data_IF_153847863809
#
_entry.id   IF_153847863809
#
_cell.length_a   1.000
_cell.length_b   1.000
_cell.length_c   1.000
_cell.angle_alpha   90.00
_cell.angle_beta   90.00
_cell.angle_gamma   90.00
#
_symmetry.space_group_name_H-M   'P 1'
#
loop_
_entity.id
_entity.type
_entity.pdbx_description
1 polymer ?
#
# COMPACT_ATOMS: atom_id res chain seq x y z
N UNK A 1 16.91 -34.24 17.24
CA UNK A 1 15.45 -34.15 17.95
C UNK A 1 14.11 -34.00 17.01
N UNK A 2 13.19 -34.46 16.61
CA UNK A 2 12.18 -33.96 15.66
C UNK A 2 11.34 -32.67 16.23
N UNK A 3 11.58 -31.52 15.20
CA UNK A 3 10.69 -30.29 15.42
C UNK A 3 9.32 -30.35 15.09
N UNK A 4 8.41 -30.37 16.41
CA UNK A 4 7.10 -30.75 15.73
C UNK A 4 6.65 -28.58 15.55
N UNK A 5 6.14 -28.46 14.36
CA UNK A 5 5.90 -27.33 13.96
C UNK A 5 4.42 -27.13 14.39
N UNK A 6 4.25 -26.71 15.60
CA UNK A 6 2.35 -26.23 15.74
C UNK A 6 2.12 -24.88 15.15
N UNK A 7 1.24 -25.16 14.29
CA UNK A 7 0.30 -23.76 13.99
C UNK A 7 -0.76 -23.46 15.34
N UNK A 8 -0.54 -22.49 15.83
CA UNK A 8 -1.40 -21.80 16.45
C UNK A 8 -2.39 -20.63 15.95
N UNK A 9 -3.66 -21.69 15.64
CA UNK A 9 -4.57 -20.32 14.77
C UNK A 9 -5.43 -19.74 15.85
N UNK A 10 -5.03 -18.66 16.33
CA UNK A 10 -5.86 -17.82 16.97
C UNK A 10 -7.33 -17.50 16.16
N UNK A 11 -8.32 -17.69 16.91
CA UNK A 11 -9.42 -17.17 16.96
C UNK A 11 -9.70 -15.62 16.98
N UNK A 12 -10.41 -15.11 16.09
CA UNK A 12 -10.54 -13.63 16.77
C UNK A 12 -11.62 -13.30 17.97
N UNK A 13 -10.91 -12.27 18.75
CA UNK A 13 -12.06 -11.81 19.37
C UNK A 13 -11.92 -10.56 19.14
N UNK A 14 -13.17 -9.53 18.52
CA UNK A 14 -13.67 -8.66 18.40
C UNK A 14 -13.61 -8.03 19.04
N UNK A 15 -13.04 -7.04 20.06
CA UNK A 15 -13.56 -5.97 20.82
C UNK A 15 -13.36 -4.59 20.50
N UNK A 16 -14.12 -3.96 20.32
CA UNK A 16 -14.16 -2.40 19.65
C UNK A 16 -13.91 -1.20 20.61
N UNK A 17 -12.24 -1.71 20.57
CA UNK A 17 -11.52 -0.73 21.41
C UNK A 17 -11.54 0.62 20.36
N UNK A 18 -12.45 2.02 20.99
CA UNK A 18 -12.03 3.16 20.44
C UNK A 18 -10.62 3.33 20.77
N UNK A 19 -9.53 3.45 19.81
CA UNK A 19 -8.55 4.15 20.01
C UNK A 19 -8.72 5.82 19.27
N UNK A 20 -7.97 6.53 19.43
CA UNK A 20 -8.13 7.76 19.34
C UNK A 20 -6.80 7.78 18.28
N UNK A 21 -7.06 7.22 17.37
CA UNK A 21 -6.11 7.79 16.17
C UNK A 21 -6.22 9.10 15.89
N UNK A 22 -5.02 9.72 15.20
CA UNK A 22 -5.67 10.86 14.34
C UNK A 22 -6.29 10.89 13.36
N UNK A 23 -7.45 11.47 13.64
CA UNK A 23 -8.52 11.34 13.19
C UNK A 23 -8.27 11.86 11.77
N UNK A 24 -8.08 11.26 10.51
CA UNK A 24 -8.01 11.86 9.34
C UNK A 24 -9.44 11.98 9.13
N UNK A 25 -9.91 12.82 8.32
CA UNK A 25 -11.67 13.23 8.00
C UNK A 25 -11.28 12.22 6.91
N UNK A 26 -11.81 10.95 6.28
CA UNK A 26 -11.55 10.08 5.07
C UNK A 26 -12.96 10.64 4.62
N UNK A 27 -13.69 11.29 4.84
CA UNK A 27 -15.18 11.90 3.64
C UNK A 27 -14.76 13.12 2.87
N UNK A 28 -13.51 13.12 2.49
CA UNK A 28 -12.91 14.53 1.45
C UNK A 28 -12.51 13.70 0.77
N UNK A 29 -12.44 14.49 -0.36
CA UNK A 29 -11.60 13.90 -1.97
C UNK A 29 -10.13 13.49 -1.50
N UNK A 30 -9.53 12.90 -1.81
CA UNK A 30 -7.89 12.41 -1.69
C UNK A 30 -7.34 12.86 -3.14
N UNK A 31 -6.05 13.66 -3.44
CA UNK A 31 -5.31 13.66 -4.75
C UNK A 31 -3.85 13.17 -3.87
N UNK A 32 -3.79 12.18 -4.89
CA UNK A 32 -2.18 11.52 -4.62
C UNK A 32 -1.38 11.81 -6.29
N UNK A 33 -0.19 12.40 -6.34
CA UNK A 33 0.06 12.44 -7.45
C UNK A 33 1.63 11.89 -7.36
N UNK A 34 2.01 10.43 -7.48
CA UNK A 34 3.08 9.67 -6.96
C UNK A 34 4.03 9.10 -8.68
N UNK A 35 4.88 8.97 -8.02
CA UNK A 35 6.12 7.98 -9.28
C UNK A 35 5.98 6.67 -8.86
N UNK A 36 5.74 5.64 -9.60
CA UNK A 36 5.18 4.14 -9.48
C UNK A 36 6.94 3.53 -10.10
N UNK A 37 7.64 3.45 -9.59
CA UNK A 37 9.09 2.37 -9.89
C UNK A 37 9.09 1.31 -9.74
N UNK A 38 10.31 0.56 -9.88
CA UNK A 38 10.31 -0.98 -9.66
C UNK A 38 9.01 -1.97 -10.30
N UNK A 39 8.25 -1.65 -11.20
CA UNK A 39 6.91 -2.11 -11.54
C UNK A 39 7.79 -3.39 -12.71
N UNK A 40 7.52 -4.51 -12.25
CA UNK A 40 8.34 -5.36 -12.92
C UNK A 40 7.45 -6.68 -13.88
N UNK A 41 8.06 -6.66 -14.98
CA UNK A 41 7.30 -7.46 -16.23
C UNK A 41 7.89 -8.92 -15.84
N UNK A 42 7.00 -9.61 -15.97
CA UNK A 42 6.91 -11.51 -16.37
C UNK A 42 8.51 -11.80 -16.51
N UNK A 43 9.27 -11.01 -17.20
CA UNK A 43 10.26 -11.01 -17.61
C UNK A 43 11.59 -10.30 -17.00
N UNK A 44 11.00 -9.63 -15.79
CA UNK A 44 11.78 -8.68 -14.86
C UNK A 44 12.59 -7.19 -15.20
N UNK A 45 12.00 -6.79 -16.89
CA UNK A 45 12.11 -5.56 -17.12
C UNK A 45 11.05 -4.58 -16.24
N UNK A 46 12.27 -3.37 -15.41
CA UNK A 46 11.43 -2.49 -14.80
C UNK A 46 10.37 -1.54 -15.47
N UNK A 47 9.77 -1.10 -15.01
CA UNK A 47 8.61 0.51 -15.54
C UNK A 47 8.26 1.15 -14.61
N UNK A 48 8.18 2.18 -15.07
CA UNK A 48 8.20 3.33 -13.85
C UNK A 48 6.56 4.16 -14.84
N UNK A 49 5.77 4.43 -13.93
CA UNK A 49 4.23 4.93 -14.58
C UNK A 49 4.44 6.61 -13.32
N UNK A 50 3.82 7.52 -13.27
CA UNK A 50 3.66 8.66 -13.10
C UNK A 50 2.13 9.00 -13.18
N UNK A 51 1.32 8.77 -11.63
CA UNK A 51 0.33 8.68 -11.50
C UNK A 51 -0.83 10.46 -11.19
N UNK A 52 -1.50 10.83 -11.11
CA UNK A 52 -2.21 11.90 -10.74
C UNK A 52 -3.77 11.35 -10.37
N UNK A 53 -4.28 11.06 -9.11
CA UNK A 53 -5.48 10.16 -9.17
C UNK A 53 -6.10 11.08 -7.77
N UNK A 54 -7.47 11.00 -8.24
CA UNK A 54 -8.32 11.26 -7.13
C UNK A 54 -9.31 10.25 -6.36
N UNK A 55 -9.35 10.13 -5.49
CA UNK A 55 -9.81 9.03 -4.56
C UNK A 55 -10.80 9.43 -3.55
N UNK A 56 -12.15 9.25 -3.46
CA UNK A 56 -12.93 8.90 -1.96
C UNK A 56 -13.39 7.20 -1.44
N UNK A 57 -12.88 7.71 -0.21
CA UNK A 57 -13.20 6.10 0.23
C UNK A 57 -14.38 5.78 0.52
N UNK A 58 -14.81 4.36 0.09
CA UNK A 58 -16.44 3.86 0.57
C UNK A 58 -16.08 3.93 2.25
N UNK A 59 -17.28 3.72 2.90
CA UNK A 59 -17.70 2.97 4.10
C UNK A 59 -16.60 1.83 4.55
N UNK A 60 -16.89 0.69 3.39
CA UNK A 60 -15.84 -0.45 4.13
C UNK A 60 -14.20 -0.19 3.62
N UNK A 61 -13.79 0.76 2.72
CA UNK A 61 -12.84 1.17 2.23
C UNK A 61 -12.10 1.76 4.20
N UNK A 62 -13.11 2.70 4.41
CA UNK A 62 -12.55 3.59 5.69
C UNK A 62 -12.36 2.61 7.11
N UNK A 63 -12.90 1.56 6.77
CA UNK A 63 -12.34 0.51 7.69
C UNK A 63 -11.80 -0.69 7.82
N UNK A 64 -11.66 -0.70 6.27
CA UNK A 64 -10.28 -1.60 6.08
C UNK A 64 -8.64 -0.60 6.08
N UNK A 65 -8.64 0.83 6.19
CA UNK A 65 -8.03 1.26 6.42
C UNK A 65 -7.71 1.57 7.81
N UNK A 66 -8.88 1.54 8.69
CA UNK A 66 -8.57 2.03 9.90
C UNK A 66 -8.17 0.70 10.72
N UNK A 67 -9.05 -0.47 10.23
CA UNK A 67 -8.56 -1.42 10.77
C UNK A 67 -6.75 -2.25 10.23
N UNK A 68 -6.45 -1.70 9.30
CA UNK A 68 -4.71 -1.93 8.99
C UNK A 68 -3.79 -1.01 9.84
N UNK A 69 -4.19 -0.08 10.29
CA UNK A 69 -3.21 0.89 11.04
C UNK A 69 -3.77 0.57 12.88
N UNK A 70 -5.26 -0.09 13.05
CA UNK A 70 -5.13 -0.71 14.15
C UNK A 70 -3.86 -1.26 14.16
N UNK A 71 -4.46 -2.94 13.37
CA UNK A 71 -3.44 -3.68 13.66
C UNK A 71 -1.77 -3.51 13.75
N UNK A 72 -1.66 -2.62 12.73
CA UNK A 72 -0.03 -2.01 13.35
C UNK A 72 0.15 -2.03 14.57
N UNK A 73 -0.71 -0.93 14.93
CA UNK A 73 -0.26 -0.45 16.15
C UNK A 73 -0.73 -1.45 17.40
N UNK A 74 -1.60 -2.15 17.08
CA UNK A 74 -1.44 -2.97 18.14
C UNK A 74 -0.05 -4.35 18.73
N UNK A 75 0.30 -4.94 16.97
CA UNK A 75 1.61 -5.80 17.33
C UNK A 75 2.98 -4.61 18.02
N UNK A 76 2.58 -3.41 17.53
CA UNK A 76 3.61 -2.30 18.00
C UNK A 76 3.74 -2.22 19.88
N UNK A 77 2.28 -2.57 20.08
CA UNK A 77 2.25 -2.28 21.37
C UNK A 77 2.11 -3.81 22.27
N UNK A 78 2.21 -4.60 21.60
CA UNK A 78 2.72 -5.92 22.21
C UNK A 78 4.07 -6.06 22.26
N UNK A 79 4.96 -5.60 20.97
CA UNK A 79 6.36 -6.04 20.72
C UNK A 79 7.01 -4.78 22.15
N UNK A 80 6.65 -3.83 22.04
CA UNK A 80 6.87 -2.66 23.11
C UNK A 80 6.71 -3.34 24.65
N UNK A 81 5.85 -4.34 24.87
CA UNK A 81 5.79 -5.08 26.17
C UNK A 81 6.74 -6.65 26.28
N UNK A 82 6.50 -6.96 25.17
CA UNK A 82 7.88 -7.96 25.09
C UNK A 82 8.97 -7.63 25.07
N UNK A 83 9.47 -6.56 24.81
CA UNK A 83 10.79 -5.80 25.19
C UNK A 83 11.12 -5.46 26.81
N UNK A 84 9.80 -4.97 27.47
CA UNK A 84 9.75 -5.08 28.92
C UNK A 84 9.93 -5.71 29.22
N UNK A 85 9.58 -6.99 29.01
CA UNK A 85 9.47 -8.30 29.69
C UNK A 85 10.43 -9.17 29.30
N UNK A 86 11.32 -8.44 28.44
CA UNK A 86 12.81 -9.69 28.16
C UNK A 86 13.53 -9.30 29.20
N UNK A 87 14.30 -10.90 29.54
CA UNK A 87 14.73 -11.12 30.69
C UNK A 87 16.77 -10.92 29.94
N UNK A 88 17.14 -10.97 28.66
CA UNK A 88 18.23 -10.85 27.97
C UNK A 88 18.26 -9.61 27.17
N UNK A 89 19.31 -9.12 26.81
CA UNK A 89 19.86 -7.94 25.98
C UNK A 89 20.06 -8.69 24.66
N UNK A 90 20.53 -9.55 24.41
CA UNK A 90 20.07 -10.54 23.22
C UNK A 90 18.91 -10.60 22.62
N UNK A 91 17.07 -10.82 23.39
CA UNK A 91 16.09 -10.97 23.53
C UNK A 91 15.51 -9.53 22.99
N UNK A 92 15.76 -8.24 24.10
CA UNK A 92 15.83 -7.01 23.51
C UNK A 92 16.28 -6.52 22.64
N UNK A 93 17.46 -6.33 21.66
CA UNK A 93 17.73 -6.22 20.60
C UNK A 93 16.73 -6.68 19.46
N UNK A 94 16.75 -8.24 19.59
CA UNK A 94 16.27 -8.96 18.40
C UNK A 94 14.56 -7.87 18.39
N UNK A 95 14.21 -7.87 19.18
CA UNK A 95 12.94 -7.17 19.99
C UNK A 95 12.52 -5.67 19.28
N UNK A 96 13.62 -5.21 19.57
CA UNK A 96 14.09 -3.68 19.11
C UNK A 96 13.98 -3.67 17.98
N UNK A 97 14.60 -4.56 17.23
CA UNK A 97 14.73 -4.42 15.35
C UNK A 97 13.30 -4.21 14.66
N UNK A 98 12.16 -5.35 15.38
CA UNK A 98 10.82 -5.30 15.11
C UNK A 98 9.96 -4.27 15.63
N UNK A 99 10.35 -3.96 16.84
CA UNK A 99 9.35 -2.35 17.07
C UNK A 99 10.32 -0.94 16.09
N UNK A 100 11.42 -1.22 15.62
CA UNK A 100 11.56 -0.28 15.17
C UNK A 100 10.90 -0.10 13.26
N UNK A 101 10.97 -1.68 12.95
CA UNK A 101 9.95 -1.68 11.33
C UNK A 101 8.46 -1.56 11.68
N UNK A 102 7.97 -2.09 13.01
CA UNK A 102 6.77 -1.24 13.30
C UNK A 102 6.35 -0.20 13.40
N UNK A 103 7.11 0.75 14.17
CA UNK A 103 7.12 2.18 14.06
C UNK A 103 7.48 2.57 12.39
N UNK A 104 8.10 2.33 11.72
CA UNK A 104 8.13 2.30 10.06
C UNK A 104 6.90 2.16 9.40
N UNK A 105 6.71 1.10 9.71
CA UNK A 105 4.96 0.84 8.82
C UNK A 105 3.88 1.67 9.36
N UNK A 106 4.05 1.68 10.81
CA UNK A 106 2.98 2.94 10.91
C UNK A 106 2.86 4.12 10.64
N UNK A 107 4.32 5.05 10.73
CA UNK A 107 4.27 6.40 10.04
C UNK A 107 4.02 6.01 8.89
N UNK A 108 4.26 4.97 7.72
CA UNK A 108 3.93 5.00 6.68
C UNK A 108 3.10 5.01 6.20
N UNK A 109 1.95 4.26 6.78
CA UNK A 109 0.66 3.27 6.54
C UNK A 109 -0.51 4.73 7.02
N UNK A 110 -0.15 5.47 8.21
CA UNK A 110 -0.94 6.32 8.63
C UNK A 110 -1.29 7.38 7.93
N UNK A 111 -1.09 8.04 6.86
CA UNK A 111 -1.12 8.89 5.90
C UNK A 111 -2.95 8.17 4.90
N UNK A 112 -3.86 8.74 4.68
CA UNK A 112 -4.51 8.42 4.20
C UNK A 112 -3.96 7.93 2.43
N UNK A 113 -3.27 9.12 2.09
CA UNK A 113 -2.88 9.31 0.72
C UNK A 113 -2.04 7.94 0.19
N UNK A 114 -1.07 7.30 1.15
CA UNK A 114 -0.26 6.25 1.33
C UNK A 114 -0.90 4.93 1.47
N UNK A 115 -2.17 4.52 2.12
CA UNK A 115 -2.61 3.51 1.67
C UNK A 115 -3.40 3.69 0.43
N UNK A 116 -3.73 5.02 -0.64
CA UNK A 116 -4.82 5.23 -1.68
C UNK A 116 -3.49 4.73 -2.96
N UNK A 117 -2.05 5.27 -2.45
CA UNK A 117 -0.76 5.12 -3.10
C UNK A 117 -0.67 3.30 -3.30
N UNK A 118 -0.73 2.70 -2.20
CA UNK A 118 -0.70 1.15 -2.14
C UNK A 118 -1.45 0.35 -2.62
N UNK A 119 -2.81 0.72 -2.77
CA UNK A 119 -3.78 -0.05 -3.86
C UNK A 119 -3.06 0.51 -5.22
N UNK A 120 -3.26 1.57 -5.97
CA UNK A 120 -2.60 1.64 -7.04
C UNK A 120 -1.59 1.10 -7.24
N UNK A 121 -0.56 0.80 -6.71
CA UNK A 121 1.16 -0.21 -6.85
C UNK A 121 0.73 -1.30 -7.06
N UNK A 122 -0.03 -2.08 -6.26
CA UNK A 122 -0.65 -3.28 -6.24
C UNK A 122 -1.10 -3.53 -7.27
N UNK A 123 -2.21 -2.89 -8.17
CA UNK A 123 -2.93 -3.11 -9.13
C UNK A 123 -2.05 -2.72 -10.28
N UNK A 124 -0.90 -2.20 -10.55
CA UNK A 124 -0.36 -1.94 -11.65
C UNK A 124 0.89 -2.66 -11.44
N UNK A 125 1.42 -3.42 -10.42
CA UNK A 125 2.34 -4.19 -10.07
C UNK A 125 1.58 -5.88 -10.65
N UNK A 126 0.11 -6.10 -10.57
CA UNK A 126 -0.32 -7.29 -10.83
C UNK A 126 -1.07 -7.10 -12.30
N UNK A 127 -0.84 -6.00 -12.78
CA UNK A 127 -1.29 -6.08 -14.09
C UNK A 127 -0.41 -6.16 -14.78
N UNK A 128 1.08 -5.26 -15.05
CA UNK A 128 2.14 -5.50 -15.60
C UNK A 128 2.97 -6.69 -15.40
N UNK A 129 3.02 -7.70 -14.40
CA UNK A 129 3.80 -8.66 -13.92
C UNK A 129 2.85 -10.06 -14.20
N UNK A 130 1.83 -9.81 -15.25
CA UNK A 130 1.26 -10.25 -16.24
C UNK A 130 1.28 -10.85 -17.67
N UNK A 131 2.71 -9.76 -18.47
CA UNK A 131 2.91 -9.50 -19.45
C UNK A 131 4.68 -9.37 -19.80
N UNK A 132 4.90 -10.02 -20.69
CA UNK A 132 6.47 -10.11 -21.00
C UNK A 132 6.49 -8.60 -21.34
N UNK A 133 7.66 -7.71 -21.73
CA UNK A 133 8.26 -6.85 -22.02
C UNK A 133 7.97 -6.07 -23.13
N UNK A 134 8.26 -7.28 -23.56
CA UNK A 134 8.05 -6.92 -25.41
C UNK A 134 6.70 -6.86 -25.32
N UNK A 135 6.23 -7.20 -24.93
CA UNK A 135 4.35 -6.85 -25.66
C UNK A 135 4.27 -5.31 -24.78
N UNK A 136 4.41 -5.47 -23.43
CA UNK A 136 4.17 -3.92 -22.43
C UNK A 136 5.03 -2.42 -23.76
N UNK A 137 6.08 -2.95 -24.02
CA UNK A 137 7.23 -2.02 -24.89
C UNK A 137 6.37 -1.80 -26.11
N UNK A 138 5.55 -2.84 -26.65
CA UNK A 138 5.12 -2.77 -28.55
C UNK A 138 3.55 -1.65 -27.61
N UNK A 139 2.67 -2.09 -26.52
CA UNK A 139 1.72 -1.38 -26.66
C UNK A 139 2.27 0.73 -25.91
N UNK A 140 3.49 0.36 -25.02
CA UNK A 140 3.97 1.38 -24.87
C UNK A 140 3.94 2.60 -25.88
N UNK A 141 4.61 1.74 -27.16
CA UNK A 141 5.27 2.41 -28.67
C UNK A 141 4.10 2.80 -29.13
N UNK A 142 2.95 2.20 -29.23
CA UNK A 142 1.99 2.05 -30.82
C UNK A 142 0.63 2.06 -29.98
N UNK A 143 0.40 1.63 -29.05
CA UNK A 143 -1.12 1.80 -27.96
C UNK A 143 -1.30 2.59 -26.56
N UNK A 144 -0.32 3.39 -26.16
CA UNK A 144 -0.18 4.24 -25.19
C UNK A 144 -1.59 4.25 -24.54
N UNK A 145 -2.31 4.96 -25.43
CA UNK A 145 -3.54 5.32 -24.96
C UNK A 145 -4.68 3.72 -24.54
N UNK A 146 -5.08 3.13 -24.99
CA UNK A 146 -5.53 1.77 -24.46
C UNK A 146 -4.44 1.14 -23.51
N UNK A 147 -3.82 1.08 -22.98
CA UNK A 147 -2.44 0.55 -22.44
C UNK A 147 -3.09 1.24 -21.03
N UNK A 148 -3.11 2.55 -20.96
CA UNK A 148 -3.43 3.52 -20.12
C UNK A 148 -4.93 3.47 -19.65
N UNK A 149 -5.83 3.43 -20.46
CA UNK A 149 -6.84 2.75 -19.93
C UNK A 149 -7.14 1.54 -19.56
N UNK A 150 -6.74 0.45 -20.18
CA UNK A 150 -6.77 -0.87 -19.48
C UNK A 150 -6.22 -0.80 -18.19
N UNK A 151 -5.00 -0.38 -17.62
CA UNK A 151 -4.39 -0.59 -16.68
C UNK A 151 -5.67 0.45 -15.21
N UNK A 152 -6.38 1.77 -16.02
CA UNK A 152 -7.12 2.35 -15.48
C UNK A 152 -8.50 1.24 -14.71
N UNK A 153 -9.01 0.63 -15.73
CA UNK A 153 -10.21 -0.05 -15.89
C UNK A 153 -9.42 -1.00 -14.79
N UNK A 154 -8.91 -2.18 -14.37
CA UNK A 154 -7.87 -3.01 -13.52
C UNK A 154 -7.62 -1.95 -12.20
N UNK A 155 -7.53 -0.82 -12.07
CA UNK A 155 -7.54 -0.19 -10.93
C UNK A 155 -9.23 -0.13 -10.26
N UNK A 156 -9.45 0.52 -11.22
CA UNK A 156 -11.14 0.61 -10.80
C UNK A 156 -12.17 -0.25 -10.29
N UNK A 157 -11.83 -1.49 -11.42
CA UNK A 157 -12.75 -2.75 -11.09
C UNK A 157 -11.92 -3.26 -9.51
N UNK A 158 -10.76 -3.49 -9.24
CA UNK A 158 -10.37 -4.18 -8.55
C UNK A 158 -10.36 -3.46 -6.78
N UNK A 159 -10.66 -2.34 -7.31
CA UNK A 159 -10.58 -1.44 -5.48
C UNK A 159 -11.70 -0.70 -5.50
N UNK A 160 -13.21 -1.25 -5.98
CA UNK A 160 -14.48 -1.23 -6.45
C UNK A 160 -14.98 -1.01 -4.51
N UNK A 161 -14.40 -1.72 -3.68
CA UNK A 161 -15.09 -1.94 -2.64
C UNK A 161 -14.20 -1.22 -1.89
N UNK A 162 -13.24 -0.55 -1.61
CA UNK A 162 -12.07 0.09 -0.99
C UNK A 162 -12.59 2.00 -1.15
N UNK A 163 -12.87 1.57 -2.30
CA UNK A 163 -13.42 3.45 -2.74
C UNK A 163 -13.68 3.96 -4.16
N UNK A 164 -13.79 4.46 -4.60
CA UNK A 164 -14.42 5.78 -5.67
C UNK A 164 -13.40 6.17 -6.25
N UNK A 165 -12.01 6.30 -7.23
CA UNK A 165 -11.29 7.05 -8.06
C UNK A 165 -12.24 7.73 -8.93
N UNK A 166 -12.38 8.79 -9.33
CA UNK A 166 -12.72 9.78 -9.22
C UNK A 166 -11.94 10.07 -10.76
N UNK A 167 -11.05 10.04 -10.84
CA UNK A 167 -10.01 10.14 -11.84
C UNK A 167 -8.71 9.51 -11.78
N UNK A 168 -7.95 8.99 -12.45
CA UNK A 168 -6.89 8.51 -12.64
C UNK A 168 -6.11 9.15 -14.19
N UNK A 169 -4.90 9.80 -13.96
CA UNK A 169 -4.40 10.59 -15.32
C UNK A 169 -3.07 10.22 -15.22
N UNK A 170 -2.40 9.20 -15.96
CA UNK A 170 -0.83 8.89 -16.17
C UNK A 170 -0.22 9.98 -16.89
N UNK A 171 0.88 10.73 -16.11
CA UNK A 171 1.21 11.70 -16.81
C UNK A 171 2.94 11.16 -17.30
N UNK A 172 3.22 12.28 -18.32
CA UNK A 172 4.58 12.20 -18.44
C UNK A 172 5.58 12.86 -17.30
N UNK A 173 6.81 12.17 -17.25
CA UNK A 173 7.90 12.30 -16.43
C UNK A 173 7.95 14.39 -16.45
N UNK A 174 8.13 15.04 -17.07
CA UNK A 174 7.85 16.67 -16.96
C UNK A 174 6.82 16.99 -16.59
N UNK A 175 5.65 16.29 -16.88
CA UNK A 175 3.79 17.21 -16.12
C UNK A 175 4.37 16.75 -14.83
N UNK A 176 4.71 14.72 -14.44
CA UNK A 176 4.85 14.82 -12.95
C UNK A 176 5.77 16.12 -12.13
N UNK A 177 7.07 16.48 -12.57
CA UNK A 177 7.96 17.68 -12.08
C UNK A 177 7.76 18.58 -11.81
N UNK A 178 6.89 19.39 -13.11
CA UNK A 178 5.51 20.37 -12.79
C UNK A 178 4.92 20.29 -11.74
N UNK A 179 3.98 19.30 -11.15
CA UNK A 179 3.14 19.03 -10.09
C UNK A 179 3.81 18.88 -8.79
N UNK A 180 4.77 18.41 -8.92
CA UNK A 180 5.45 17.71 -7.44
C UNK A 180 6.47 18.63 -7.13
N UNK A 181 7.21 18.81 -7.93
CA UNK A 181 8.95 19.44 -7.84
C UNK A 181 10.14 18.68 -7.81
N UNK A 182 9.38 17.67 -7.83
CA UNK A 182 10.43 16.08 -7.49
C UNK A 182 10.99 15.64 -8.89
N UNK A 183 12.26 15.44 -8.84
CA UNK A 183 13.21 14.48 -10.48
C UNK A 183 13.09 13.20 -10.27
#
# INVERSE_FOLDING_TARGET
MKFYFTIIIFILITSPYSFAQNNYNLNIKFRVIEKFDKILSSDNKEYVFYIDANYIFSDEGKTIYSNNIYNIQNTLNDLERQENEAATQAEKNSINQNIRIYKALLTYNTPPKKFITLLINRQIHQYISKYPSSYIDDMLNNNLQAFYDDIRNNIVYNEKYTGKFTSIKFLTKDKFKYYTGRT
#
